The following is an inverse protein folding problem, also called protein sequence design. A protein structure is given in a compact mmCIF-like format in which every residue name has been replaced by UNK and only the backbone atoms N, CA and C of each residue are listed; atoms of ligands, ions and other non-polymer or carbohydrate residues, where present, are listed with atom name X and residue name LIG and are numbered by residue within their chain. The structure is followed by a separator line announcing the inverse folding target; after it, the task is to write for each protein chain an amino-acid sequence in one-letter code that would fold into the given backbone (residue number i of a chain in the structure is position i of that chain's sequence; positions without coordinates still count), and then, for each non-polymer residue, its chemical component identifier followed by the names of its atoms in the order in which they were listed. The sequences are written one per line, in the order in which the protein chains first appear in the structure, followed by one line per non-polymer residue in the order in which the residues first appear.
data_IF_966444719309
#
_entry.id   IF_966444719309
#
_cell.length_a   1.000
_cell.length_b   1.000
_cell.length_c   1.000
_cell.angle_alpha   90.00
_cell.angle_beta   90.00
_cell.angle_gamma   90.00
#
_symmetry.space_group_name_H-M   'P 1'
#
loop_
_entity.id
_entity.type
_entity.pdbx_description
1 polymer ?
#
# COMPACT_ATOMS: atom_id res chain seq x y z
N UNK A 1 -5.14 27.57 4.61
CA UNK A 1 -5.22 25.70 4.95
C UNK A 1 -4.75 25.33 6.49
N UNK A 2 -5.65 24.43 6.71
CA UNK A 2 -5.63 23.35 7.74
C UNK A 2 -4.30 22.28 7.75
N UNK A 3 -3.32 22.54 8.66
CA UNK A 3 -1.99 22.13 8.49
C UNK A 3 -1.94 20.42 9.65
N UNK A 4 -1.37 19.28 9.17
CA UNK A 4 -1.13 18.36 9.74
C UNK A 4 -0.76 18.67 11.56
N UNK A 5 -1.69 17.33 12.17
CA UNK A 5 -1.29 17.70 13.98
C UNK A 5 0.35 17.35 13.93
N UNK A 6 1.25 17.84 13.26
CA UNK A 6 2.12 16.81 13.44
C UNK A 6 2.70 16.75 14.79
N UNK A 7 2.66 16.96 15.83
CA UNK A 7 3.42 16.49 17.23
C UNK A 7 1.92 15.70 17.35
N UNK A 8 1.06 15.38 17.17
CA UNK A 8 -0.11 14.16 17.54
C UNK A 8 0.30 13.31 16.58
N UNK A 9 0.26 13.28 15.61
CA UNK A 9 0.79 12.37 14.86
C UNK A 9 2.12 11.73 14.88
N UNK A 10 3.09 12.65 15.29
CA UNK A 10 4.27 11.90 15.83
C UNK A 10 4.47 11.15 17.09
N UNK A 11 3.78 11.85 18.22
CA UNK A 11 3.76 11.20 19.70
C UNK A 11 3.34 9.84 19.31
N UNK A 12 1.54 9.53 18.46
CA UNK A 12 1.50 8.55 18.44
C UNK A 12 2.11 7.32 17.84
N UNK A 13 2.53 7.90 16.74
CA UNK A 13 3.92 6.99 15.71
C UNK A 13 4.81 6.57 16.60
N UNK A 14 5.81 6.78 17.15
CA UNK A 14 6.51 6.71 18.33
C UNK A 14 6.01 5.91 19.78
N UNK A 15 4.96 5.99 19.62
CA UNK A 15 4.77 4.90 20.30
C UNK A 15 3.63 4.05 20.09
N UNK A 16 3.81 3.58 18.81
CA UNK A 16 3.01 2.01 18.24
C UNK A 16 1.55 2.03 18.15
N UNK A 17 1.31 3.37 18.02
CA UNK A 17 -0.61 3.81 18.15
C UNK A 17 -0.82 4.16 16.87
N UNK A 18 -0.05 4.12 15.79
CA UNK A 18 0.15 4.59 14.79
C UNK A 18 -0.11 3.39 13.28
N UNK A 19 -1.20 3.12 12.57
CA UNK A 19 -0.83 1.92 11.50
C UNK A 19 -0.26 3.07 10.67
N UNK A 20 0.75 3.29 9.30
CA UNK A 20 0.99 4.39 8.18
C UNK A 20 0.55 2.79 6.93
N UNK A 21 -0.52 3.83 6.18
CA UNK A 21 -0.99 2.93 5.11
C UNK A 21 -0.55 3.56 3.84
N UNK A 22 0.07 2.67 3.25
CA UNK A 22 1.08 3.25 1.94
C UNK A 22 -0.11 3.23 0.61
N UNK A 23 -0.25 4.40 -0.02
CA UNK A 23 -0.44 4.03 -1.24
C UNK A 23 0.41 3.92 -2.37
N UNK A 24 -0.01 3.88 -3.89
CA UNK A 24 0.59 4.20 -5.04
C UNK A 24 1.47 5.37 -5.41
N UNK A 25 1.13 6.30 -4.71
CA UNK A 25 1.68 7.25 -4.73
C UNK A 25 2.64 7.72 -3.64
N UNK A 26 3.06 6.94 -2.51
CA UNK A 26 3.61 6.78 -1.45
C UNK A 26 5.42 6.42 -2.22
N UNK A 27 5.38 5.45 -2.95
CA UNK A 27 6.60 5.28 -3.90
C UNK A 27 6.94 6.70 -5.05
N UNK A 28 5.58 7.65 -5.37
CA UNK A 28 6.30 8.41 -6.03
C UNK A 28 6.65 9.96 -5.01
N UNK A 29 7.20 10.10 -3.84
CA UNK A 29 7.48 10.93 -3.09
C UNK A 29 9.12 10.83 -3.45
N UNK A 30 9.31 12.00 -3.60
CA UNK A 30 11.12 12.60 -4.33
C UNK A 30 10.73 12.72 -6.04
N UNK A 31 9.91 12.66 -6.82
CA UNK A 31 9.80 12.97 -7.72
C UNK A 31 9.66 13.95 -8.02
N UNK A 32 10.01 14.51 -9.05
CA UNK A 32 10.13 16.40 -9.27
C UNK A 32 8.49 16.36 -9.85
N UNK A 33 7.91 17.44 -9.99
CA UNK A 33 6.69 17.55 -10.01
C UNK A 33 6.56 17.58 -11.70
N UNK A 34 5.80 17.04 -11.96
CA UNK A 34 5.38 17.07 -14.03
C UNK A 34 6.82 16.62 -14.25
N UNK A 35 7.33 15.95 -13.70
CA UNK A 35 8.77 15.16 -14.34
C UNK A 35 7.62 13.79 -15.37
N UNK A 36 7.83 13.50 -16.24
CA UNK A 36 7.42 12.48 -16.87
C UNK A 36 8.32 11.06 -16.89
N UNK A 37 7.69 10.00 -16.37
CA UNK A 37 8.23 8.63 -16.83
C UNK A 37 8.93 7.88 -17.90
N UNK A 38 9.94 7.73 -18.35
CA UNK A 38 10.58 7.31 -18.61
C UNK A 38 10.90 5.58 -18.90
N UNK A 39 10.11 4.87 -20.08
CA UNK A 39 10.57 3.22 -19.92
C UNK A 39 11.42 2.96 -20.16
N UNK A 40 12.65 3.44 -21.11
CA UNK A 40 14.02 2.95 -21.19
C UNK A 40 14.68 3.56 -20.46
N UNK A 41 14.59 4.44 -19.49
CA UNK A 41 15.76 5.04 -18.47
C UNK A 41 15.18 5.19 -17.57
N UNK A 42 14.58 4.15 -16.83
CA UNK A 42 13.90 4.78 -15.81
C UNK A 42 14.30 5.14 -14.76
N UNK A 43 14.11 6.44 -14.18
CA UNK A 43 14.65 7.52 -13.08
C UNK A 43 13.69 7.22 -11.56
N UNK A 44 12.55 7.03 -11.90
CA UNK A 44 11.90 6.38 -10.67
C UNK A 44 10.66 5.42 -11.03
N UNK A 45 9.70 5.23 -10.38
CA UNK A 45 8.61 4.19 -10.45
C UNK A 45 7.34 4.86 -11.70
N UNK A 46 6.85 4.45 -12.61
CA UNK A 46 5.70 4.92 -12.92
C UNK A 46 4.72 5.51 -12.49
N UNK A 47 3.54 6.08 -12.19
CA UNK A 47 2.23 6.24 -11.78
C UNK A 47 1.30 5.24 -12.34
N UNK A 48 0.23 4.98 -11.92
CA UNK A 48 -0.41 3.83 -12.11
C UNK A 48 -1.09 4.09 -13.56
N UNK A 49 -1.06 5.30 -13.84
CA UNK A 49 -1.38 6.30 -14.97
C UNK A 49 -0.96 5.95 -16.30
N UNK A 50 0.71 6.30 -15.78
CA UNK A 50 2.03 5.97 -16.95
C UNK A 50 1.57 4.70 -17.41
N UNK A 51 1.68 3.65 -16.04
CA UNK A 51 2.10 1.80 -16.09
C UNK A 51 0.86 1.45 -16.87
N UNK A 52 -0.44 2.24 -16.82
CA UNK A 52 -1.75 1.76 -17.67
C UNK A 52 -1.52 2.07 -19.08
N UNK A 53 -1.21 3.31 -19.77
CA UNK A 53 -0.86 3.87 -20.78
C UNK A 53 0.50 2.95 -21.86
N UNK A 54 0.97 2.89 -20.60
CA UNK A 54 2.58 2.40 -21.34
C UNK A 54 2.03 0.50 -21.77
N UNK A 55 1.15 -0.17 -21.09
CA UNK A 55 0.77 -0.96 -20.96
C UNK A 55 -0.19 -1.43 -22.49
N UNK A 56 -1.08 -0.17 -22.32
CA UNK A 56 -1.84 -0.10 -23.41
C UNK A 56 -1.90 -0.21 -25.06
N UNK A 57 -0.34 0.69 -24.71
CA UNK A 57 0.19 1.19 -26.31
C UNK A 57 0.86 -0.07 -26.68
N UNK A 58 1.35 -1.01 -25.87
CA UNK A 58 1.83 -2.20 -26.52
C UNK A 58 1.20 -3.73 -26.29
N UNK A 59 0.18 -3.00 -26.05
CA UNK A 59 -1.04 -3.90 -26.80
C UNK A 59 -2.34 -3.99 -27.47
N UNK A 60 -2.00 -2.51 -28.31
CA UNK A 60 -3.19 -2.00 -29.25
C UNK A 60 -4.15 -2.40 -28.05
N UNK A 61 -4.45 -1.89 -26.86
CA UNK A 61 -5.68 -1.82 -26.33
C UNK A 61 -6.57 -0.77 -26.60
N UNK A 62 -8.02 -1.59 -27.40
CA UNK A 62 -9.04 -0.99 -27.89
C UNK A 62 -9.71 0.21 -28.24
N UNK A 63 -9.83 0.19 -26.89
CA UNK A 63 -10.52 1.75 -26.64
C UNK A 63 -9.35 3.10 -26.64
N UNK A 64 -10.14 3.79 -26.96
CA UNK A 64 -9.05 5.23 -27.23
C UNK A 64 -9.89 6.16 -26.10
N UNK A 65 -10.93 5.94 -25.36
CA UNK A 65 -10.71 6.58 -24.34
C UNK A 65 -10.47 7.14 -23.38
N UNK A 66 -10.04 8.11 -23.00
CA UNK A 66 -8.74 8.22 -22.34
C UNK A 66 -8.72 7.68 -20.63
N UNK A 67 -10.46 7.48 -19.98
CA UNK A 67 -10.95 6.91 -18.90
C UNK A 67 -10.91 5.21 -19.18
N UNK A 68 -10.70 4.76 -19.80
CA UNK A 68 -10.52 3.35 -20.31
C UNK A 68 -9.24 3.09 -20.08
N UNK A 69 -8.10 4.10 -20.83
CA UNK A 69 -6.83 3.52 -21.06
C UNK A 69 -5.80 3.76 -19.90
N UNK A 70 -6.81 5.07 -18.90
CA UNK A 70 -6.00 5.46 -17.44
C UNK A 70 -6.12 4.28 -16.16
N UNK A 71 -7.85 3.29 -16.60
CA UNK A 71 -7.87 2.63 -15.61
C UNK A 71 -6.45 0.64 -15.97
N UNK A 72 -5.92 0.98 -14.85
CA UNK A 72 -5.11 0.25 -14.99
C UNK A 72 -5.50 -1.54 -14.43
N UNK A 73 -6.54 -1.60 -13.82
CA UNK A 73 -7.17 -2.76 -14.13
C UNK A 73 -7.82 -3.35 -15.26
N UNK A 74 -8.27 -2.78 -16.28
CA UNK A 74 -8.76 -2.72 -17.15
C UNK A 74 -8.16 -2.88 -18.25
N UNK A 75 -7.09 -2.30 -18.55
CA UNK A 75 -5.58 -2.26 -19.34
C UNK A 75 -5.20 -3.55 -19.16
N UNK A 76 -4.52 -3.86 -17.69
CA UNK A 76 -3.91 -5.36 -17.40
C UNK A 76 -4.96 -6.73 -17.50
N UNK A 77 -6.39 -6.38 -17.40
CA UNK A 77 -7.01 -7.90 -17.60
C UNK A 77 -7.08 -7.95 -19.20
N UNK A 78 -7.18 -6.86 -19.74
CA UNK A 78 -7.12 -7.29 -21.76
C UNK A 78 -5.72 -7.49 -21.93
N UNK A 79 -4.47 -7.05 -21.28
CA UNK A 79 -2.84 -7.52 -21.47
C UNK A 79 -2.77 -8.94 -21.50
N UNK A 80 -3.35 -9.73 -20.19
CA UNK A 80 -3.32 -10.66 -19.78
C UNK A 80 -4.11 -11.58 -20.14
N UNK A 81 -5.08 -11.32 -20.77
CA UNK A 81 -6.31 -12.22 -22.00
C UNK A 81 -5.71 -12.65 -23.30
N UNK A 82 -4.82 -10.94 -23.97
CA UNK A 82 -4.62 -11.34 -25.42
C UNK A 82 -2.94 -12.08 -25.30
N UNK A 83 -2.14 -12.05 -24.19
CA UNK A 83 -0.50 -12.47 -23.84
C UNK A 83 -0.48 -13.56 -22.99
N UNK A 84 -1.69 -13.69 -22.47
CA UNK A 84 -1.41 -14.50 -20.79
C UNK A 84 -0.66 -13.73 -19.95
N UNK A 85 -1.31 -14.07 -18.72
CA UNK A 85 -0.99 -13.76 -17.44
C UNK A 85 0.52 -13.98 -17.03
N UNK A 86 1.37 -14.76 -17.19
CA UNK A 86 2.67 -14.88 -17.57
C UNK A 86 3.51 -13.59 -18.22
N UNK A 87 3.27 -13.62 -19.10
CA UNK A 87 4.05 -12.51 -20.13
C UNK A 87 3.70 -11.25 -19.32
N UNK A 88 2.33 -11.08 -18.96
CA UNK A 88 1.90 -9.71 -18.10
C UNK A 88 2.66 -9.23 -16.75
N UNK A 89 3.12 -11.25 -16.09
CA UNK A 89 3.83 -10.53 -14.85
C UNK A 89 5.45 -10.51 -15.45
N UNK A 90 5.86 -11.30 -16.94
CA UNK A 90 7.46 -10.45 -16.92
C UNK A 90 7.15 -9.34 -17.16
N UNK A 91 6.30 -8.76 -17.84
CA UNK A 91 6.16 -7.15 -18.19
C UNK A 91 6.50 -6.50 -17.40
N UNK A 92 5.44 -6.66 -16.08
CA UNK A 92 5.40 -6.00 -14.46
C UNK A 92 6.81 -5.81 -13.89
N UNK A 93 7.77 -7.04 -14.31
CA UNK A 93 9.08 -7.47 -13.13
C UNK A 93 9.75 -6.40 -14.04
N UNK A 94 9.56 -6.36 -15.35
CA UNK A 94 10.81 -5.56 -16.12
C UNK A 94 10.68 -4.29 -15.93
N UNK A 95 9.67 -3.78 -15.57
CA UNK A 95 9.50 -2.47 -15.59
C UNK A 95 9.53 -1.80 -13.73
N UNK A 96 9.09 -2.36 -13.00
CA UNK A 96 9.43 -2.22 -11.77
C UNK A 96 10.52 -2.55 -10.56
N UNK A 97 11.59 -3.74 -11.56
CA UNK A 97 12.96 -3.96 -11.03
C UNK A 97 14.04 -3.26 -11.33
N UNK A 98 13.93 -2.06 -11.12
CA UNK A 98 14.90 -0.83 -11.73
C UNK A 98 15.58 -0.69 -10.32
N UNK A 99 17.15 -0.36 -10.53
CA UNK A 99 17.62 0.13 -9.08
C UNK A 99 16.94 1.90 -8.63
N UNK A 100 16.01 1.54 -8.46
CA UNK A 100 14.69 2.94 -7.62
C UNK A 100 15.48 3.41 -6.63
N UNK A 101 15.57 4.78 -6.48
CA UNK A 101 15.95 5.33 -5.47
C UNK A 101 15.16 5.09 -3.87
N UNK A 102 15.33 4.79 -2.77
CA UNK A 102 15.03 5.14 -1.71
C UNK A 102 14.60 6.58 -1.40
N UNK A 103 12.94 6.65 -1.61
CA UNK A 103 12.21 8.22 -0.74
C UNK A 103 12.53 8.17 0.47
N UNK A 104 12.09 9.86 0.31
CA UNK A 104 12.43 10.46 2.11
C UNK A 104 11.57 9.76 2.93
N UNK A 105 10.42 9.51 2.55
CA UNK A 105 9.05 9.03 3.39
C UNK A 105 9.44 7.83 3.97
N UNK A 106 9.99 6.35 3.06
CA UNK A 106 10.13 5.15 3.36
C UNK A 106 11.36 5.01 4.31
N UNK A 107 12.42 6.19 4.41
CA UNK A 107 13.50 6.24 5.45
C UNK A 107 13.01 7.06 6.39
N UNK A 108 11.94 8.10 6.77
CA UNK A 108 11.39 8.37 8.01
C UNK A 108 10.84 7.00 8.15
N UNK A 109 9.62 6.48 7.89
CA UNK A 109 9.11 5.30 8.14
C UNK A 109 10.11 3.97 8.89
N UNK A 110 11.61 3.85 8.47
CA UNK A 110 12.29 3.05 9.10
C UNK A 110 12.76 3.61 10.27
N UNK A 111 13.08 5.15 10.50
CA UNK A 111 13.24 5.58 11.32
C UNK A 111 13.11 6.29 12.48
N UNK A 112 10.97 5.84 12.35
CA UNK A 112 10.33 5.47 13.45
C UNK A 112 10.92 4.88 14.54
N UNK A 113 11.18 5.04 15.96
CA UNK A 113 11.15 4.06 17.27
C UNK A 113 10.58 3.18 17.17
N UNK A 114 9.59 3.03 17.26
CA UNK A 114 8.46 1.66 18.05
C UNK A 114 8.25 0.70 16.39
N UNK A 115 8.05 -0.37 16.63
CA UNK A 115 7.46 -1.41 16.30
C UNK A 115 6.36 -0.58 15.39
N UNK A 116 6.54 -1.10 14.13
CA UNK A 116 5.21 -0.85 13.36
C UNK A 116 4.65 -1.88 12.88
N UNK A 117 2.85 -1.98 12.48
CA UNK A 117 2.88 -2.76 11.44
C UNK A 117 2.27 -1.63 10.31
N UNK A 118 2.99 -1.52 9.54
CA UNK A 118 2.85 -0.59 7.75
C UNK A 118 1.96 -1.77 6.57
N UNK A 119 1.33 -1.13 6.29
CA UNK A 119 0.56 -1.89 5.17
C UNK A 119 0.67 -0.80 4.16
N UNK A 120 0.78 -1.43 3.01
CA UNK A 120 1.18 -1.17 1.77
C UNK A 120 0.39 -1.76 0.32
N UNK A 121 0.15 -1.04 -0.51
CA UNK A 121 -0.49 -1.81 -2.38
C UNK A 121 -0.19 -1.70 -2.89
N UNK A 122 1.41 -1.39 -2.87
CA UNK A 122 2.55 -1.02 -3.66
C UNK A 122 3.38 -2.37 -3.92
N UNK A 123 3.62 -2.41 -4.74
CA UNK A 123 4.40 -3.73 -5.89
C UNK A 123 6.00 -4.10 -5.52
N UNK A 124 6.53 -2.50 -5.62
CA UNK A 124 7.97 -2.25 -5.06
C UNK A 124 8.73 -2.51 -4.04
N UNK A 125 9.76 -2.35 -4.29
CA UNK A 125 10.49 -3.03 -2.43
C UNK A 125 11.09 -1.93 -1.96
N UNK A 126 10.84 -0.43 -2.11
CA UNK A 126 11.59 0.73 -1.59
C UNK A 126 11.35 0.68 -0.08
N UNK A 127 10.11 0.68 0.62
CA UNK A 127 9.86 0.53 1.95
C UNK A 127 11.09 -0.53 2.55
N UNK A 128 10.93 -1.81 2.02
CA UNK A 128 12.01 -2.89 2.66
C UNK A 128 13.46 -2.81 2.44
N UNK A 129 13.76 -1.70 1.56
CA UNK A 129 15.11 -1.08 1.32
C UNK A 129 15.77 -0.32 2.53
N UNK A 130 14.41 0.44 2.65
CA UNK A 130 14.65 1.73 3.56
C UNK A 130 15.02 0.83 4.93
N UNK A 131 13.97 -0.03 5.12
CA UNK A 131 14.67 -1.03 6.49
C UNK A 131 15.61 -1.71 6.51
N UNK A 132 16.07 -2.34 5.58
CA UNK A 132 17.51 -2.73 5.33
C UNK A 132 18.46 -1.90 5.75
N UNK A 133 18.46 -0.81 4.72
CA UNK A 133 19.32 0.28 5.10
C UNK A 133 19.94 0.57 6.35
N UNK A 134 18.71 0.86 7.09
CA UNK A 134 18.36 1.60 8.54
C UNK A 134 18.71 0.55 9.53
N UNK A 135 19.18 -0.86 8.83
CA UNK A 135 19.60 -1.84 10.07
C UNK A 135 18.12 -2.35 10.87
N UNK A 136 17.10 -1.88 10.25
CA UNK A 136 15.80 -2.11 11.65
C UNK A 136 15.48 -3.10 10.72
N UNK A 137 15.20 -4.53 11.55
CA UNK A 137 14.85 -5.86 11.68
C UNK A 137 13.44 -5.30 11.28
N UNK A 138 12.81 -6.35 10.39
CA UNK A 138 11.12 -6.39 9.73
C UNK A 138 10.84 -7.95 9.19
N UNK A 139 9.57 -8.15 9.60
CA UNK A 139 8.90 -9.09 9.06
C UNK A 139 8.08 -8.78 7.73
N UNK A 140 8.23 -9.56 6.80
CA UNK A 140 6.91 -9.05 5.29
C UNK A 140 6.55 -10.50 5.36
N UNK A 141 5.12 -10.07 5.22
CA UNK A 141 3.64 -10.15 5.20
C UNK A 141 2.99 -10.21 3.68
N UNK A 142 3.12 -10.93 2.80
CA UNK A 142 2.32 -10.49 1.56
C UNK A 142 1.52 -11.72 1.31
N UNK A 143 -0.11 -11.62 0.95
CA UNK A 143 -1.23 -11.54 0.18
C UNK A 143 -0.84 -12.59 -1.35
N UNK A 144 -0.74 -13.57 -1.29
CA UNK A 144 -0.02 -14.38 -2.70
C UNK A 144 -1.45 -14.73 -3.59
N UNK A 145 -1.86 -13.64 -4.27
CA UNK A 145 -3.40 -13.69 -5.33
C UNK A 145 -2.95 -14.73 -6.09
N UNK A 146 -1.68 -14.88 -7.00
CA UNK A 146 -1.69 -15.34 -8.17
C UNK A 146 -1.17 -16.95 -7.84
N UNK A 147 -1.38 -17.36 -7.31
CA UNK A 147 -0.68 -18.62 -6.62
C UNK A 147 -2.71 -19.58 -5.84
N UNK A 148 -3.13 -20.18 -6.78
CA UNK A 148 -4.49 -20.45 -6.48
C UNK A 148 -3.91 -22.13 -5.66
N UNK A 149 -2.69 -22.25 -5.52
CA UNK A 149 -2.19 -23.76 -4.46
C UNK A 149 -2.24 -23.21 -3.09
N UNK A 150 -1.55 -21.49 -3.10
CA UNK A 150 -2.13 -21.29 -1.67
C UNK A 150 -2.73 -20.09 -1.62
N UNK A 151 -4.29 -20.01 -1.81
CA UNK A 151 -4.74 -19.21 -1.69
C UNK A 151 -5.64 -19.09 -1.17
N UNK A 152 -5.58 -19.54 0.66
CA UNK A 152 -5.90 -19.48 1.68
C UNK A 152 -4.85 -19.32 2.55
N UNK A 153 -3.23 -18.77 2.05
CA UNK A 153 -2.55 -18.74 3.04
C UNK A 153 -1.86 -17.13 2.69
N UNK A 154 -1.28 -16.85 4.17
CA UNK A 154 -0.16 -15.51 3.48
C UNK A 154 1.49 -16.12 3.45
N UNK A 155 1.65 -15.57 2.62
CA UNK A 155 3.48 -15.67 2.56
C UNK A 155 3.86 -14.93 3.57
N UNK A 156 4.77 -15.26 4.49
CA UNK A 156 5.55 -15.03 5.50
C UNK A 156 7.31 -14.95 5.68
N UNK A 157 7.94 -13.90 5.03
CA UNK A 157 9.44 -13.92 5.17
C UNK A 157 9.66 -13.04 6.72
N UNK A 158 10.23 -14.12 7.93
CA UNK A 158 10.27 -13.96 8.83
C UNK A 158 11.92 -13.03 8.94
N UNK A 159 12.32 -12.21 9.90
CA UNK A 159 13.48 -11.17 9.16
C UNK A 159 14.74 -12.17 9.31
N UNK A 160 15.24 -11.86 7.97
CA UNK A 160 16.58 -12.27 7.54
C UNK A 160 16.34 -13.84 6.67
N UNK A 161 15.08 -13.73 6.34
CA UNK A 161 14.88 -15.44 5.87
C UNK A 161 14.94 -14.95 4.49
N UNK A 162 15.32 -15.88 3.37
CA UNK A 162 15.27 -15.19 2.12
C UNK A 162 14.32 -16.25 1.40
N UNK A 163 13.45 -17.02 2.32
CA UNK A 163 12.39 -17.88 1.64
C UNK A 163 11.03 -17.87 2.56
N UNK A 164 9.98 -17.61 2.04
CA UNK A 164 8.79 -17.29 2.91
C UNK A 164 8.50 -18.50 3.61
N UNK A 165 7.55 -18.33 4.70
CA UNK A 165 6.87 -19.76 5.19
C UNK A 165 5.56 -19.42 5.01
N UNK A 166 4.16 -20.52 4.23
CA UNK A 166 3.62 -20.95 3.74
C UNK A 166 2.65 -20.90 5.04
N UNK A 167 1.72 -19.97 5.45
CA UNK A 167 0.67 -19.83 6.51
C UNK A 167 -0.41 -19.61 6.28
N UNK A 168 -1.40 -20.48 6.87
CA UNK A 168 -3.24 -20.21 7.12
C UNK A 168 -2.89 -18.56 7.92
N UNK A 169 -3.86 -17.82 7.36
CA UNK A 169 -4.05 -16.49 8.16
C UNK A 169 -4.05 -16.46 9.57
N UNK A 170 -4.94 -17.43 10.09
CA UNK A 170 -5.02 -17.44 11.63
C UNK A 170 -3.86 -18.51 11.88
N UNK A 171 -2.87 -18.83 11.47
CA UNK A 171 -1.61 -19.98 11.75
C UNK A 171 -0.31 -18.70 11.70
N UNK A 172 -0.64 -17.51 11.77
CA UNK A 172 -0.09 -16.14 11.56
C UNK A 172 0.66 -15.84 13.09
N UNK A 173 1.56 -16.43 13.58
CA UNK A 173 1.77 -15.91 14.65
C UNK A 173 3.04 -15.08 14.92
N UNK A 174 2.94 -13.54 14.95
CA UNK A 174 3.84 -12.47 15.14
C UNK A 174 3.67 -11.37 16.44
N UNK A 175 4.82 -11.26 16.67
CA UNK A 175 4.84 -10.51 17.67
C UNK A 175 5.02 -9.40 17.85
N UNK A 176 3.93 -8.52 17.47
CA UNK A 176 3.96 -7.46 16.46
C UNK A 176 4.18 -5.57 17.41
N UNK A 177 4.34 -6.24 19.05
CA UNK A 177 5.05 -5.31 19.76
C UNK A 177 6.60 -5.86 19.80
N UNK A 178 7.48 -6.55 19.00
CA UNK A 178 8.56 -6.58 19.25
C UNK A 178 9.19 -6.64 18.02
N UNK A 179 8.86 -6.85 16.65
CA UNK A 179 9.14 -6.67 15.41
C UNK A 179 8.15 -5.92 14.34
N UNK A 180 8.65 -4.85 13.36
CA UNK A 180 7.92 -3.96 12.58
C UNK A 180 7.55 -5.09 11.68
N UNK A 181 6.37 -4.84 11.12
CA UNK A 181 5.82 -5.99 10.22
C UNK A 181 5.41 -4.95 9.04
N UNK A 182 5.42 -5.56 7.81
CA UNK A 182 5.85 -4.90 6.68
C UNK A 182 4.34 -5.65 5.64
N UNK A 183 3.22 -5.20 6.07
CA UNK A 183 1.98 -5.94 5.48
C UNK A 183 1.76 -5.75 3.51
N UNK A 184 1.95 -6.67 3.16
CA UNK A 184 1.40 -5.94 1.02
C UNK A 184 0.31 -6.58 0.87
N UNK A 185 -0.54 -5.99 0.51
CA UNK A 185 -2.01 -6.41 0.69
C UNK A 185 -2.19 -6.75 -1.01
N UNK A 186 -1.54 -6.32 -1.98
CA UNK A 186 -1.73 -6.25 -3.29
C UNK A 186 -0.24 -6.97 -4.29
N UNK A 187 0.34 -8.15 -3.13
CA UNK A 187 1.98 -8.80 -3.49
C UNK A 187 2.77 -7.52 -3.55
N UNK A 188 3.74 -8.38 -4.08
CA UNK A 188 5.18 -7.94 -4.26
C UNK A 188 5.82 -8.25 -5.33
N UNK A 189 6.78 -7.42 -6.42
CA UNK A 189 7.92 -7.94 -6.48
C UNK A 189 9.18 -8.33 -5.39
N UNK A 190 9.70 -9.26 -6.15
CA UNK A 190 11.06 -10.16 -5.61
C UNK A 190 12.26 -9.70 -6.11
N UNK A 191 13.13 -9.10 -5.72
CA UNK A 191 14.21 -8.41 -6.81
C UNK A 191 14.97 -9.67 -7.32
N UNK A 192 15.09 -10.68 -6.53
CA UNK A 192 16.52 -11.84 -6.86
C UNK A 192 15.44 -13.18 -7.43
N UNK A 193 14.67 -13.14 -7.92
CA UNK A 193 13.55 -14.33 -8.49
C UNK A 193 13.02 -13.72 -8.71
N UNK A 194 12.03 -14.48 -10.17
CA UNK A 194 10.35 -14.01 -10.30
C UNK A 194 9.36 -15.19 -9.64
N UNK A 195 10.24 -16.10 -8.80
CA UNK A 195 9.38 -17.27 -8.10
C UNK A 195 7.97 -16.94 -7.33
N UNK A 196 8.45 -15.82 -6.83
CA UNK A 196 7.50 -14.77 -5.73
C UNK A 196 6.91 -13.79 -5.84
N UNK A 197 6.88 -13.80 -6.99
CA UNK A 197 6.33 -12.05 -7.76
C UNK A 197 4.90 -12.81 -8.17
N UNK A 198 3.89 -11.44 -7.58
CA UNK A 198 2.81 -11.80 -7.37
C UNK A 198 2.31 -10.31 -7.40
N UNK A 199 0.94 -10.23 -8.40
CA UNK A 199 0.25 -8.65 -8.18
C UNK A 199 -1.45 -9.23 -8.51
N UNK A 200 -1.73 -8.30 -7.14
CA UNK A 200 -3.42 -7.65 -7.64
C UNK A 200 -3.33 -6.32 -8.24
N UNK A 201 -3.71 -6.96 -10.02
CA UNK A 201 -3.68 -5.78 -10.57
C UNK A 201 -4.61 -6.04 -11.51
N UNK A 202 -5.30 -6.94 -12.54
CA UNK A 202 -6.27 -6.93 -12.76
C UNK A 202 -7.63 -6.84 -12.37
N UNK A 203 -8.42 -6.67 -13.18
CA UNK A 203 -10.17 -6.87 -12.42
C UNK A 203 -10.29 -8.36 -11.62
N UNK A 204 -10.23 -9.31 -13.12
CA UNK A 204 -10.22 -10.78 -11.94
C UNK A 204 -9.82 -11.00 -10.81
N UNK A 205 -8.12 -10.12 -10.72
CA UNK A 205 -7.59 -10.05 -9.41
C UNK A 205 -8.09 -9.65 -8.09
N UNK A 206 -8.79 -8.39 -8.57
CA UNK A 206 -9.34 -7.46 -7.40
C UNK A 206 -10.66 -8.17 -7.12
N UNK A 207 -11.32 -8.89 -7.85
CA UNK A 207 -12.84 -9.34 -7.53
C UNK A 207 -12.27 -10.64 -6.99
N UNK A 208 -11.64 -11.80 -7.25
CA UNK A 208 -10.58 -12.63 -6.61
C UNK A 208 -10.32 -12.06 -5.13
N UNK A 209 -9.47 -11.19 -4.61
CA UNK A 209 -9.08 -10.53 -3.32
C UNK A 209 -10.16 -10.47 -2.48
N UNK A 210 -11.31 -9.35 -3.28
CA UNK A 210 -12.53 -8.91 -2.37
C UNK A 210 -13.30 -9.97 -1.93
N UNK A 211 -13.42 -11.25 -2.54
CA UNK A 211 -14.29 -12.79 -2.56
C UNK A 211 -14.04 -12.97 -1.14
N UNK A 212 -12.08 -13.00 -1.39
CA UNK A 212 -11.55 -13.44 0.20
C UNK A 212 -11.69 -12.46 1.61
N UNK A 213 -11.73 -10.86 1.25
CA UNK A 213 -11.82 -10.14 1.89
C UNK A 213 -13.34 -9.81 2.76
N UNK A 214 -14.19 -10.27 2.06
CA UNK A 214 -15.36 -10.95 2.48
C UNK A 214 -15.83 -11.66 3.69
N UNK A 215 -14.78 -13.15 3.19
CA UNK A 215 -14.73 -14.29 3.83
C UNK A 215 -13.64 -14.05 5.48
N UNK A 216 -13.46 -12.94 4.91
CA UNK A 216 -11.94 -12.63 6.30
C UNK A 216 -10.79 -13.41 6.59
N UNK A 217 -10.19 -13.79 4.89
CA UNK A 217 -9.51 -14.14 5.10
C UNK A 217 -8.21 -14.10 4.19
N UNK A 218 -8.66 -12.47 3.61
CA UNK A 218 -7.18 -11.87 2.98
C UNK A 218 -6.31 -11.00 3.61
N UNK A 219 -7.00 -10.42 4.99
CA UNK A 219 -5.86 -10.48 6.15
C UNK A 219 -6.76 -10.71 7.51
N UNK A 220 -5.24 -11.14 7.77
CA UNK A 220 -4.84 -11.76 9.28
C UNK A 220 -5.50 -11.40 10.46
N UNK A 221 -6.51 -12.10 10.74
CA UNK A 221 -7.17 -11.73 12.33
C UNK A 221 -6.21 -11.19 13.35
N UNK A 222 -4.96 -11.13 13.46
CA UNK A 222 -4.11 -10.63 14.26
C UNK A 222 -3.77 -9.09 13.77
N UNK A 223 -4.07 -9.00 12.43
CA UNK A 223 -3.33 -7.49 11.91
C UNK A 223 -5.38 -6.55 12.90
N UNK A 224 -6.09 -6.80 12.24
CA UNK A 224 -7.46 -6.61 12.65
C UNK A 224 -7.55 -6.36 13.79
N UNK A 225 -7.06 -6.84 14.80
CA UNK A 225 -7.14 -6.89 16.49
C UNK A 225 -6.13 -5.72 16.48
N UNK A 226 -5.06 -5.70 15.59
CA UNK A 226 -3.95 -4.81 16.02
C UNK A 226 -4.55 -3.34 15.54
N UNK A 227 -5.33 -3.54 14.69
CA UNK A 227 -5.81 -2.24 14.33
C UNK A 227 -6.81 -1.22 14.84
N UNK A 228 -7.63 -1.88 15.58
CA UNK A 228 -8.87 -1.85 16.87
C UNK A 228 -8.72 -0.59 17.44
N UNK A 229 -7.20 -0.68 18.02
CA UNK A 229 -6.79 0.49 19.11
C UNK A 229 -5.89 0.96 18.50
N UNK A 230 -5.65 1.49 17.09
CA UNK A 230 -4.66 2.23 16.72
C UNK A 230 -5.20 3.38 15.60
N UNK A 231 -4.83 4.98 15.15
CA UNK A 231 -4.99 5.49 14.39
C UNK A 231 -4.45 5.21 13.07
N UNK A 232 -5.14 5.37 11.76
CA UNK A 232 -4.63 5.21 10.75
C UNK A 232 -3.62 6.11 9.92
N UNK A 233 -2.47 6.50 9.55
CA UNK A 233 -2.24 7.36 8.90
C UNK A 233 -1.84 6.83 6.83
N UNK A 234 -3.29 7.69 6.18
CA UNK A 234 -2.94 7.29 4.78
C UNK A 234 -2.18 7.97 4.01
N UNK A 235 -0.83 7.29 3.19
CA UNK A 235 0.10 8.30 2.40
C UNK A 235 0.20 7.68 0.95
N UNK A 236 0.22 8.95 0.32
CA UNK A 236 -0.10 8.43 -1.15
C UNK A 236 -0.91 8.00 -1.83
N UNK A 237 -2.34 7.81 -1.55
CA UNK A 237 -3.68 6.93 -1.15
C UNK A 237 -4.50 7.30 -1.39
N UNK A 238 -5.24 7.40 -3.24
CA UNK A 238 -6.11 7.49 -4.18
C UNK A 238 -7.08 7.25 -3.58
N UNK A 239 -8.35 7.79 -3.41
CA UNK A 239 -9.37 7.10 -3.58
C UNK A 239 -10.22 7.22 -4.75
N UNK A 240 -9.52 7.57 -6.06
CA UNK A 240 -10.27 7.15 -7.17
C UNK A 240 -10.41 5.58 -7.79
N UNK A 241 -9.36 5.01 -7.11
CA UNK A 241 -9.94 3.20 -7.49
C UNK A 241 -10.84 2.91 -6.62
N UNK A 242 -11.54 2.23 -7.43
CA UNK A 242 -12.94 1.40 -6.81
C UNK A 242 -12.25 0.43 -5.25
N UNK A 243 -11.25 -0.52 -5.84
CA UNK A 243 -10.94 -1.66 -5.26
C UNK A 243 -10.12 -0.95 -3.57
N UNK A 244 -9.83 0.00 -3.73
CA UNK A 244 -9.22 1.17 -2.56
C UNK A 244 -10.30 1.12 -1.93
N UNK A 245 -11.82 1.85 -2.26
CA UNK A 245 -12.86 2.43 -1.44
C UNK A 245 -13.46 0.91 -0.71
N UNK A 246 -13.00 -0.61 -1.12
CA UNK A 246 -13.70 -1.53 -0.60
C UNK A 246 -12.75 -1.67 0.20
N UNK A 247 -11.18 -2.08 0.39
CA UNK A 247 -10.60 -2.41 1.39
C UNK A 247 -10.73 -1.58 2.71
N UNK A 248 -11.45 0.07 2.13
CA UNK A 248 -11.32 0.82 3.04
C UNK A 248 -12.68 0.69 3.88
N UNK A 249 -13.59 0.32 3.02
CA UNK A 249 -15.27 0.03 3.50
C UNK A 249 -15.07 -1.30 4.40
N UNK A 250 -14.27 -2.39 4.55
CA UNK A 250 -13.76 -3.56 5.22
C UNK A 250 -13.52 -2.68 6.42
N UNK A 251 -12.46 -2.04 6.14
CA UNK A 251 -11.59 -1.88 7.37
C UNK A 251 -12.24 -0.83 8.23
N UNK A 252 -13.25 -0.25 7.60
CA UNK A 252 -14.03 0.87 8.63
C UNK A 252 -14.86 0.34 9.69
N UNK A 253 -14.78 -0.84 10.35
CA UNK A 253 -14.80 -1.45 11.08
C UNK A 253 -13.75 -1.37 12.45
N UNK A 254 -12.76 -1.20 12.06
CA UNK A 254 -11.64 -1.01 12.86
C UNK A 254 -11.25 0.81 12.83
N UNK A 255 -11.58 2.11 12.10
CA UNK A 255 -11.53 3.26 12.62
C UNK A 255 -13.05 4.28 12.10
N UNK A 256 -13.73 3.41 12.61
CA UNK A 256 -15.38 3.99 12.61
C UNK A 256 -15.60 3.69 14.09
N UNK A 257 -16.74 4.30 14.56
CA UNK A 257 -17.32 4.03 15.91
C UNK A 257 -18.36 2.95 15.67
N UNK A 258 -17.75 2.02 16.66
CA UNK A 258 -18.78 1.27 16.80
C UNK A 258 -20.44 1.75 16.68
N UNK A 259 -21.34 1.35 16.13
CA UNK A 259 -23.10 1.60 16.24
C UNK A 259 -23.47 0.32 17.13
N UNK A 260 -23.38 0.70 18.34
CA UNK A 260 -24.60 -0.02 19.30
C UNK A 260 -23.78 -0.29 20.79
N UNK A 261 -22.79 0.38 21.43
CA UNK A 261 -22.54 -0.05 22.68
C UNK A 261 -22.02 0.98 23.79
N UNK A 262 -22.68 1.68 25.08
CA UNK A 262 -21.78 2.92 25.58
C UNK A 262 -21.49 4.18 24.96
N UNK A 263 -22.19 5.00 24.75
CA UNK A 263 -21.58 6.62 24.53
C UNK A 263 -20.45 6.77 24.55
N UNK A 264 -19.86 6.54 24.67
CA UNK A 264 -18.19 6.71 25.30
C UNK A 264 -17.13 6.31 24.76
N UNK A 265 -17.22 5.26 23.58
CA UNK A 265 -16.02 5.09 22.60
C UNK A 265 -15.54 6.03 21.57
N UNK A 266 -14.09 6.99 22.69
CA UNK A 266 -13.85 8.14 21.78
C UNK A 266 -13.55 7.72 20.43
N UNK A 267 -13.85 8.53 19.18
CA UNK A 267 -13.42 7.46 17.95
C UNK A 267 -11.34 7.84 17.78
N UNK A 268 -10.57 7.42 17.73
CA UNK A 268 -9.27 7.68 17.43
C UNK A 268 -9.12 8.33 15.86
N UNK A 269 -8.31 9.59 15.93
CA UNK A 269 -8.15 10.43 15.02
C UNK A 269 -7.48 9.54 14.23
N UNK A 270 -7.91 9.83 12.89
CA UNK A 270 -7.43 9.12 11.45
C UNK A 270 -6.51 10.22 10.60
N UNK A 271 -5.12 10.27 9.97
CA UNK A 271 -5.00 11.03 8.35
C UNK A 271 -4.95 10.57 7.62
N UNK A 272 -5.05 11.39 6.13
CA UNK A 272 -4.95 10.95 5.10
C UNK A 272 -4.31 12.53 4.58
N UNK A 273 -2.65 11.86 3.75
CA UNK A 273 -2.37 13.51 3.07
C UNK A 273 -1.96 12.97 1.95
N UNK A 274 -2.85 13.76 1.41
CA UNK A 274 -2.73 14.02 -0.14
C UNK A 274 -2.91 15.34 -0.96
N UNK A 275 -1.86 15.52 -2.03
CA UNK A 275 -1.98 16.80 -2.46
C UNK A 275 -2.89 17.25 -3.65
N UNK A 276 -3.58 18.14 -3.51
CA UNK A 276 -4.34 18.56 -4.34
C UNK A 276 -5.62 17.62 -4.64
N UNK A 277 -5.99 17.18 -3.38
CA UNK A 277 -7.48 16.26 -3.53
C UNK A 277 -8.49 16.92 -3.69
N UNK A 278 -9.50 16.19 -4.69
CA UNK A 278 -11.12 16.27 -5.13
C UNK A 278 -11.80 16.69 -4.03
N UNK A 279 -12.89 17.90 -3.84
CA UNK A 279 -13.88 17.45 -3.14
C UNK A 279 -14.74 16.14 -2.98
N UNK A 280 -14.21 15.48 -3.69
CA UNK A 280 -15.06 14.13 -3.73
C UNK A 280 -14.34 13.16 -2.73
N UNK A 281 -13.03 13.64 -2.98
CA UNK A 281 -11.67 12.66 -1.96
C UNK A 281 -12.27 12.96 -0.54
N UNK A 282 -12.21 14.54 -1.03
CA UNK A 282 -12.53 15.38 0.91
C UNK A 282 -13.61 14.51 1.35
N UNK A 283 -14.95 14.10 0.75
CA UNK A 283 -15.82 14.04 1.54
C UNK A 283 -16.19 12.69 2.02
N UNK A 284 -15.47 11.70 0.89
CA UNK A 284 -15.14 10.57 1.33
C UNK A 284 -14.51 9.96 2.54
N UNK A 285 -12.80 10.62 3.20
CA UNK A 285 -12.49 10.92 4.19
C UNK A 285 -13.24 11.18 4.94
N UNK A 286 -13.69 12.15 5.18
CA UNK A 286 -14.41 12.85 6.11
C UNK A 286 -15.63 11.83 6.76
N UNK A 287 -16.00 11.09 5.69
CA UNK A 287 -17.51 10.41 6.36
C UNK A 287 -16.81 9.02 6.88
N UNK A 288 -15.70 8.79 6.73
CA UNK A 288 -14.92 7.74 7.82
C UNK A 288 -13.96 8.12 9.16
N UNK A 289 -14.10 9.48 9.25
CA UNK A 289 -13.68 10.18 10.60
C UNK A 289 -12.17 9.92 10.33
N UNK A 290 -11.81 10.45 8.54
CA UNK A 290 -10.45 10.31 8.46
C UNK A 290 -10.12 12.05 8.36
N UNK A 291 -9.64 12.76 8.91
CA UNK A 291 -8.51 14.38 8.17
C UNK A 291 -8.00 14.38 7.30
N UNK A 292 -8.19 15.08 6.13
CA UNK A 292 -7.72 14.80 4.75
C UNK A 292 -6.65 16.50 4.92
N UNK A 293 -4.90 16.28 4.65
CA UNK A 293 -4.45 17.81 4.39
C UNK A 293 -4.00 17.48 3.16
N UNK A 294 -3.94 18.81 2.81
CA UNK A 294 -3.76 19.14 1.15
C UNK A 294 -2.24 19.56 1.32
N UNK A 295 -1.30 18.90 1.11
CA UNK A 295 0.24 18.81 0.90
C UNK A 295 1.05 17.88 0.18
N UNK A 296 2.36 17.90 -0.06
CA UNK A 296 3.39 16.73 -0.65
C UNK A 296 3.55 15.72 0.31
N UNK A 297 3.84 14.56 -0.20
CA UNK A 297 4.13 13.81 0.94
C UNK A 297 5.78 14.06 1.55
N UNK A 298 6.22 14.85 0.27
CA UNK A 298 8.02 15.64 0.93
C UNK A 298 7.92 16.57 1.83
N UNK A 299 6.74 17.01 1.88
CA UNK A 299 6.62 18.51 2.64
C UNK A 299 6.28 17.92 3.88
N UNK A 300 5.53 17.12 4.02
CA UNK A 300 4.64 15.92 4.94
C UNK A 300 5.92 15.06 5.55
N UNK A 301 7.07 14.99 5.21
CA UNK A 301 7.85 13.96 5.68
C UNK A 301 8.79 15.01 6.09
N UNK A 302 9.32 16.46 5.36
CA UNK A 302 9.44 16.89 5.95
C UNK A 302 9.59 17.59 7.46
N UNK A 303 8.74 18.31 7.24
CA UNK A 303 8.17 18.79 8.82
C UNK A 303 7.93 17.71 9.49
N UNK A 304 7.51 16.47 9.44
CA UNK A 304 7.64 15.29 10.38
C UNK A 304 8.83 14.72 11.11
N UNK A 305 10.16 14.64 10.22
CA UNK A 305 11.79 14.52 10.63
C UNK A 305 11.59 15.50 11.68
N UNK A 306 11.30 16.94 11.34
CA UNK A 306 11.76 18.11 12.19
C UNK A 306 11.25 17.59 13.35
N UNK A 307 9.98 16.93 13.71
CA UNK A 307 9.30 16.71 15.31
C UNK A 307 9.94 15.54 15.80
N UNK A 308 11.09 14.76 15.25
CA UNK A 308 11.40 13.33 15.44
C UNK A 308 13.33 13.66 16.08
N UNK A 309 13.84 14.57 15.58
CA UNK A 309 15.25 14.99 15.90
C UNK A 309 14.94 15.88 17.29
#
# INVERSE_FOLDING_TARGET
MAEPPYGVIWNRMKSGKVVPFLGAGASMAGRPSGAPWDPKNPSFLPSGRELSNFLASETMFPSEYPGDRDDLAKVTSYYADISGRRTLRERLREVLNHPYQIGELHTFLASVPAHQVIVATNYDTLLEQAFRKAGKPYDLVIYPADRKDIANAVLWWPHGKTEPVIKAPNDLDLDLEKTTVIYKMHGTLEPDTDTWDNFVITEEDYVEFLSRMTANTAIPAIFYDHFRERSFLFLGYSLSDWNLRVILKNLSKCFSPKRGGDQDEETLPSWAIQFKPSELARRLWEKRNVSIFDLTLDEFTLKMKQQGG
#
